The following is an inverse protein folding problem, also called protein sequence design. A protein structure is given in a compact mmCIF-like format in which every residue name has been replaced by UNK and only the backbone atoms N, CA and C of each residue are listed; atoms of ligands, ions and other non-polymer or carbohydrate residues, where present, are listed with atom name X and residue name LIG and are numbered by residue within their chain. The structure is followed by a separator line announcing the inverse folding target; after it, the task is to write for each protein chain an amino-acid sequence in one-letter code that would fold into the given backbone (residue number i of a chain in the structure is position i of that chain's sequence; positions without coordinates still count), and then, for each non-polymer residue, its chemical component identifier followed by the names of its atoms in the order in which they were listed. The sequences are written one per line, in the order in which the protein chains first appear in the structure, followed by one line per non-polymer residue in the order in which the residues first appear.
data_IF_447663996506
#
_entry.id   IF_447663996506
#
_cell.length_a   1.000
_cell.length_b   1.000
_cell.length_c   1.000
_cell.angle_alpha   90.00
_cell.angle_beta   90.00
_cell.angle_gamma   90.00
#
_symmetry.space_group_name_H-M   'P 1'
#
loop_
_entity.id
_entity.type
_entity.pdbx_description
1 polymer ?
#
# COMPACT_ATOMS: atom_id res chain seq x y z
N UNK A 1 26.13 -14.62 6.28
CA UNK A 1 25.13 -15.72 6.22
C UNK A 1 23.48 -15.36 6.20
N UNK A 2 23.38 -14.50 4.77
CA UNK A 2 21.70 -14.56 4.65
C UNK A 2 21.23 -14.13 3.09
N UNK A 3 21.03 -15.21 2.99
CA UNK A 3 20.81 -15.36 0.91
C UNK A 3 19.48 -14.41 1.07
N UNK A 4 19.59 -13.75 0.34
CA UNK A 4 18.93 -12.65 -0.65
C UNK A 4 18.61 -13.60 -1.91
N UNK A 5 17.56 -14.46 -1.37
CA UNK A 5 16.75 -15.32 -2.18
C UNK A 5 15.49 -14.34 -2.91
N UNK A 6 15.27 -14.01 -3.63
CA UNK A 6 14.29 -13.57 -5.02
C UNK A 6 13.70 -13.17 -4.39
N UNK A 7 13.90 -11.52 -3.39
CA UNK A 7 13.14 -10.21 -3.86
C UNK A 7 12.20 -9.98 -5.06
N UNK A 8 11.18 -10.49 -5.85
CA UNK A 8 11.03 -9.98 -7.14
C UNK A 8 11.21 -8.29 -7.89
N UNK A 9 11.56 -7.56 -6.30
CA UNK A 9 12.04 -5.87 -6.84
C UNK A 9 12.94 -5.67 -5.51
N UNK A 10 13.75 -4.85 -6.43
CA UNK A 10 14.83 -4.06 -5.54
C UNK A 10 13.99 -3.06 -4.28
N UNK A 11 15.04 -3.06 -3.44
CA UNK A 11 14.06 -1.93 -2.50
C UNK A 11 13.74 -0.60 -2.77
N UNK A 12 14.72 0.39 -3.63
CA UNK A 12 14.17 1.26 -4.26
C UNK A 12 12.98 1.15 -5.38
N UNK A 13 12.68 0.03 -5.47
CA UNK A 13 11.17 -0.19 -6.63
C UNK A 13 10.03 -0.54 -5.42
N UNK A 14 10.44 -0.89 -4.22
CA UNK A 14 9.37 -1.49 -3.65
C UNK A 14 8.94 -0.41 -2.88
N UNK A 15 10.42 0.47 -2.49
CA UNK A 15 9.63 2.06 -1.60
C UNK A 15 8.70 2.89 -2.76
N UNK A 16 9.27 2.80 -3.93
CA UNK A 16 8.79 3.52 -4.86
C UNK A 16 7.20 2.96 -4.98
N UNK A 17 6.60 1.60 -5.23
CA UNK A 17 5.48 1.29 -5.34
C UNK A 17 4.72 1.69 -3.66
N UNK A 18 5.27 1.45 -2.95
CA UNK A 18 4.27 1.62 -1.51
C UNK A 18 4.33 3.68 -1.53
N UNK A 19 5.02 4.06 -2.10
CA UNK A 19 4.29 5.63 -1.80
C UNK A 19 3.03 5.97 -2.59
N UNK A 20 3.61 5.28 -3.90
CA UNK A 20 2.36 5.11 -5.12
C UNK A 20 0.91 4.95 -4.35
N UNK A 21 1.02 3.93 -4.04
CA UNK A 21 -0.35 3.47 -3.50
C UNK A 21 -1.12 3.84 -2.36
N UNK A 22 0.21 4.56 -1.60
CA UNK A 22 -0.11 4.81 -0.34
C UNK A 22 -0.69 6.65 -0.62
N UNK A 23 0.11 7.16 -1.52
CA UNK A 23 -0.27 8.46 -1.97
C UNK A 23 -2.08 8.31 -2.79
N UNK A 24 -2.00 6.89 -3.50
CA UNK A 24 -3.53 7.03 -4.01
C UNK A 24 -4.20 6.79 -2.98
N UNK A 25 -4.44 5.97 -1.83
CA UNK A 25 -5.45 5.57 -0.45
C UNK A 25 -5.63 6.89 0.18
N UNK A 26 -4.39 7.39 0.39
CA UNK A 26 -4.38 8.99 1.21
C UNK A 26 -4.99 10.07 0.43
N UNK A 27 -5.22 10.35 -0.62
CA UNK A 27 -5.58 11.12 -2.00
C UNK A 27 -6.90 10.78 -2.02
N UNK A 28 -7.63 9.17 -1.96
CA UNK A 28 -8.86 9.16 -1.82
C UNK A 28 -9.95 9.64 -0.55
N UNK A 29 -8.97 8.91 0.65
CA UNK A 29 -9.53 8.22 1.87
C UNK A 29 -9.44 10.46 2.92
N UNK A 30 -8.53 10.57 2.83
CA UNK A 30 -8.00 12.07 3.63
C UNK A 30 -7.11 12.87 2.79
N UNK A 31 -7.51 13.76 1.37
CA UNK A 31 -6.50 14.36 0.32
C UNK A 31 -5.89 15.67 1.04
N UNK A 32 -6.36 16.26 1.85
CA UNK A 32 -5.63 17.15 2.62
C UNK A 32 -4.54 16.86 3.54
N UNK A 33 -4.03 15.55 3.80
CA UNK A 33 -3.02 15.17 4.22
C UNK A 33 -1.78 14.78 3.25
N UNK A 34 -2.37 14.94 1.62
CA UNK A 34 -1.57 15.13 0.39
C UNK A 34 -0.26 16.20 0.79
N UNK A 35 -0.96 17.37 0.95
CA UNK A 35 0.04 18.49 1.75
C UNK A 35 0.97 18.73 2.32
N UNK A 36 1.26 17.57 3.08
CA UNK A 36 2.15 16.92 4.28
C UNK A 36 2.87 15.34 4.12
N UNK A 37 2.07 14.95 2.91
CA UNK A 37 2.59 13.55 2.60
C UNK A 37 4.20 13.15 2.18
N UNK A 38 4.49 14.08 1.54
CA UNK A 38 5.79 13.49 1.02
C UNK A 38 6.78 14.01 2.26
N UNK A 39 6.90 14.91 3.54
CA UNK A 39 7.52 14.89 4.59
C UNK A 39 7.06 13.49 5.86
N UNK A 40 5.71 13.25 5.30
CA UNK A 40 5.26 11.99 6.35
C UNK A 40 6.37 10.69 5.46
N UNK A 41 6.39 10.18 4.49
CA UNK A 41 6.71 9.91 3.88
C UNK A 41 8.56 9.46 4.15
N UNK A 42 9.21 10.83 4.06
CA UNK A 42 10.67 10.86 4.91
C UNK A 42 10.64 10.05 6.18
N UNK A 43 10.08 10.89 7.05
CA UNK A 43 9.74 10.70 8.50
C UNK A 43 9.52 9.10 8.61
N UNK A 44 8.52 8.17 7.94
CA UNK A 44 8.48 6.91 7.94
C UNK A 44 9.63 6.05 7.72
N UNK A 45 10.14 6.61 6.39
CA UNK A 45 11.33 5.86 5.62
C UNK A 45 12.74 5.86 6.92
N UNK A 46 12.70 6.97 7.64
CA UNK A 46 13.67 7.31 8.34
C UNK A 46 13.86 6.37 9.88
N UNK A 47 12.29 6.61 10.26
CA UNK A 47 12.00 5.72 11.63
C UNK A 47 10.51 5.63 11.39
N UNK A 48 10.38 4.18 10.84
CA UNK A 48 8.92 3.99 11.16
C UNK A 48 8.22 3.59 12.39
N UNK A 49 8.87 3.31 13.59
CA UNK A 49 8.96 3.12 14.79
C UNK A 49 8.11 4.46 15.42
N UNK A 50 8.92 5.35 15.54
CA UNK A 50 8.52 6.93 15.43
C UNK A 50 7.01 7.41 14.81
N UNK A 51 7.92 7.19 13.57
CA UNK A 51 6.54 7.80 12.62
C UNK A 51 5.46 7.26 13.35
N UNK A 52 4.96 5.71 12.92
CA UNK A 52 3.53 5.08 13.55
C UNK A 52 3.14 5.86 15.14
N UNK A 53 4.09 5.90 15.87
CA UNK A 53 3.69 6.27 17.27
C UNK A 53 3.65 7.78 17.69
N UNK A 54 3.65 8.65 16.32
CA UNK A 54 3.80 10.36 16.42
C UNK A 54 2.25 10.35 15.98
N UNK A 55 2.05 9.50 14.84
CA UNK A 55 0.47 9.47 14.51
C UNK A 55 -0.61 9.14 15.54
N UNK A 56 -0.16 8.34 15.96
CA UNK A 56 -1.20 7.48 17.17
C UNK A 56 -1.05 8.28 18.57
N UNK A 57 -0.42 9.16 18.94
CA UNK A 57 -0.34 10.26 19.78
C UNK A 57 -1.31 11.27 19.64
N UNK A 58 -1.30 12.16 18.52
CA UNK A 58 -1.83 13.11 18.25
C UNK A 58 -3.73 12.35 18.42
N UNK A 59 -3.77 11.57 18.70
CA UNK A 59 -5.10 11.15 19.47
C UNK A 59 -5.31 11.10 20.73
N UNK A 60 -4.27 11.22 21.51
CA UNK A 60 -4.77 11.49 23.01
C UNK A 60 -5.56 12.96 23.39
N UNK A 61 -4.98 13.47 22.48
CA UNK A 61 -5.62 15.31 22.43
C UNK A 61 -7.11 15.59 21.86
N UNK A 62 -7.84 14.34 22.38
CA UNK A 62 -9.51 14.66 22.31
C UNK A 62 -10.15 15.35 21.03
N UNK A 63 -9.97 15.40 19.55
CA UNK A 63 -10.41 15.82 18.90
C UNK A 63 -10.82 14.46 17.82
N UNK A 64 -11.82 13.33 18.21
CA UNK A 64 -11.70 12.54 17.20
C UNK A 64 -11.98 12.72 15.27
N UNK A 65 -11.61 11.38 14.53
CA UNK A 65 -10.65 10.89 13.40
C UNK A 65 -10.23 12.38 12.74
N UNK A 66 -10.14 14.13 13.39
CA UNK A 66 -9.11 14.48 11.86
C UNK A 66 -8.06 14.62 12.50
N UNK A 67 -7.19 14.44 13.21
CA UNK A 67 -6.06 15.03 14.21
C UNK A 67 -5.20 13.68 14.28
N UNK A 68 -5.87 12.56 13.53
CA UNK A 68 -4.39 11.43 13.55
C UNK A 68 -4.19 11.51 12.15
N UNK A 69 -2.72 11.40 11.70
CA UNK A 69 -2.16 11.29 10.20
C UNK A 69 -2.41 9.72 10.21
N UNK A 70 -3.47 9.62 8.74
CA UNK A 70 -3.50 8.22 8.47
C UNK A 70 -2.23 7.49 7.42
N UNK A 71 -1.84 9.08 6.94
CA UNK A 71 -0.41 8.29 5.78
C UNK A 71 0.54 7.05 6.42
N UNK A 72 0.83 7.42 7.65
CA UNK A 72 2.08 6.04 7.76
C UNK A 72 1.53 5.38 8.40
N UNK A 73 0.06 4.93 8.64
CA UNK A 73 -0.64 3.62 8.91
C UNK A 73 -0.67 3.11 7.21
N UNK A 74 -1.13 3.94 6.49
CA UNK A 74 -0.93 3.42 5.19
C UNK A 74 0.11 3.04 4.36
N UNK A 75 1.20 3.50 4.58
CA UNK A 75 2.68 3.08 4.10
C UNK A 75 3.07 1.58 4.71
N UNK A 76 2.68 1.65 6.22
CA UNK A 76 2.87 0.28 7.02
C UNK A 76 2.01 -0.83 6.12
N UNK A 77 0.91 -0.72 5.36
CA UNK A 77 0.32 -1.62 5.30
C UNK A 77 0.34 -1.60 3.65
N UNK A 78 0.68 -0.69 3.08
CA UNK A 78 1.12 -0.78 1.59
C UNK A 78 2.29 -1.88 1.39
N UNK A 79 3.86 -1.84 1.98
CA UNK A 79 4.69 -3.05 2.33
C UNK A 79 4.39 -3.95 2.00
N UNK A 80 3.48 -5.42 2.66
CA UNK A 80 3.05 -6.04 2.72
C UNK A 80 2.22 -6.33 1.74
N UNK A 81 1.25 -5.57 1.20
CA UNK A 81 0.28 -5.27 -0.41
C UNK A 81 1.11 -5.60 -1.14
N UNK A 82 2.58 -4.72 -1.65
CA UNK A 82 3.10 -4.68 -2.68
C UNK A 82 4.24 -6.00 -2.44
N UNK A 83 4.35 -6.68 -1.81
CA UNK A 83 5.41 -7.51 -1.83
C UNK A 83 3.95 -8.99 -2.18
N UNK A 84 2.43 -8.79 -1.52
CA UNK A 84 1.97 -9.95 -2.43
C UNK A 84 1.82 -9.35 -3.19
N UNK A 85 1.28 -8.49 -4.18
CA UNK A 85 1.28 -8.65 -5.63
C UNK A 85 1.77 -8.70 -6.33
N UNK A 86 3.49 -8.19 -6.17
CA UNK A 86 4.74 -8.92 -6.89
C UNK A 86 4.81 -10.49 -6.74
N UNK A 87 4.73 -11.29 -5.47
CA UNK A 87 3.93 -12.85 -5.86
C UNK A 87 3.69 -12.73 -6.60
N UNK A 88 2.28 -12.36 -6.67
CA UNK A 88 0.94 -13.22 -7.61
C UNK A 88 1.25 -12.74 -9.42
N UNK A 89 1.79 -11.66 -9.39
CA UNK A 89 2.14 -10.97 -10.84
C UNK A 89 3.42 -11.91 -11.29
N UNK A 90 4.54 -12.60 -10.53
CA UNK A 90 5.71 -12.91 -11.20
C UNK A 90 4.94 -14.66 -10.95
N UNK A 91 4.33 -15.43 -10.12
CA UNK A 91 3.88 -16.43 -10.97
C UNK A 91 2.56 -16.71 -12.03
N UNK A 92 2.44 -15.09 -12.54
CA UNK A 92 1.28 -15.34 -13.65
C UNK A 92 2.19 -15.04 -15.08
N UNK A 93 3.25 -14.00 -15.24
CA UNK A 93 4.41 -13.50 -15.83
C UNK A 93 4.83 -15.05 -16.49
N UNK A 94 5.51 -15.60 -16.02
CA UNK A 94 6.53 -16.52 -16.81
C UNK A 94 7.82 -15.49 -16.45
N UNK A 95 8.11 -14.21 -16.65
CA UNK A 95 8.67 -13.17 -17.06
C UNK A 95 9.77 -13.07 -16.09
N UNK A 96 11.14 -13.38 -15.75
CA UNK A 96 12.61 -13.40 -15.22
C UNK A 96 12.91 -11.87 -15.40
N UNK A 97 11.95 -10.61 -16.09
CA UNK A 97 12.30 -9.78 -16.24
C UNK A 97 11.82 -8.27 -15.24
N UNK A 98 12.22 -7.76 -14.02
CA UNK A 98 11.97 -7.11 -13.15
C UNK A 98 11.59 -5.94 -13.57
N UNK A 99 12.22 -5.43 -14.93
CA UNK A 99 11.47 -3.76 -15.66
C UNK A 99 9.98 -4.09 -15.91
N UNK A 100 9.71 -5.35 -15.96
CA UNK A 100 8.13 -5.35 -16.63
C UNK A 100 7.11 -6.09 -15.11
N UNK A 101 7.64 -6.27 -14.09
CA UNK A 101 6.82 -6.47 -13.24
C UNK A 101 6.44 -5.47 -12.18
N UNK A 102 7.60 -3.63 -12.61
CA UNK A 102 7.39 -2.53 -11.76
C UNK A 102 6.25 -2.20 -12.61
N UNK A 103 5.73 -2.08 -13.91
CA UNK A 103 5.11 -2.04 -14.85
C UNK A 103 3.57 -2.52 -14.51
N UNK A 104 3.49 -3.46 -14.79
CA UNK A 104 2.61 -4.72 -14.09
C UNK A 104 1.69 -4.52 -12.76
N UNK A 105 2.40 -4.02 -12.17
CA UNK A 105 1.92 -3.91 -10.70
C UNK A 105 1.60 -2.68 -11.02
N UNK A 106 1.83 -1.34 -11.55
CA UNK A 106 1.32 0.50 -11.48
C UNK A 106 0.16 -0.26 -12.37
N UNK A 107 -0.22 -0.65 -13.29
CA UNK A 107 -1.22 -1.01 -14.28
C UNK A 107 -2.56 -2.04 -13.17
N UNK A 108 -2.41 -2.75 -11.79
CA UNK A 108 -3.38 -2.62 -10.80
C UNK A 108 -3.71 -1.91 -10.14
N UNK A 109 -3.20 -0.61 -10.43
CA UNK A 109 -3.71 0.44 -9.49
C UNK A 109 -4.72 1.36 -10.35
N UNK A 110 -5.54 1.78 -10.14
CA UNK A 110 -6.79 2.10 -10.77
C UNK A 110 -6.74 3.32 -11.60
N UNK A 111 -5.68 4.32 -10.83
CA UNK A 111 -5.24 5.93 -11.47
C UNK A 111 -3.97 6.02 -12.19
N UNK A 112 -3.30 5.11 -12.02
CA UNK A 112 -1.90 5.37 -12.82
C UNK A 112 -1.54 4.57 -13.77
N UNK A 113 -2.62 3.66 -14.57
CA UNK A 113 -2.82 2.86 -15.65
C UNK A 113 -3.27 4.22 -16.83
N UNK A 114 -2.28 4.79 -18.35
CA UNK A 114 -3.42 5.40 -19.38
C UNK A 114 -4.08 3.93 -20.17
N UNK A 115 -4.88 3.99 -20.75
CA UNK A 115 -5.69 3.09 -21.47
C UNK A 115 -4.99 2.34 -22.57
N UNK A 116 -4.58 1.38 -22.39
CA UNK A 116 -3.42 0.75 -23.70
C UNK A 116 -3.52 -0.52 -23.91
N UNK A 117 -3.86 -0.60 -25.05
CA UNK A 117 -4.62 -1.84 -26.03
C UNK A 117 -3.99 -3.11 -25.33
N UNK A 118 -2.95 -3.37 -24.24
CA UNK A 118 -2.75 -4.48 -23.99
C UNK A 118 -3.99 -4.73 -22.92
N UNK A 119 -4.16 -6.33 -22.72
CA UNK A 119 -5.37 -7.08 -21.72
C UNK A 119 -4.82 -6.48 -20.72
N UNK A 120 -5.57 -6.44 -19.98
CA UNK A 120 -6.04 -5.65 -18.57
C UNK A 120 -5.56 -6.51 -17.28
N UNK A 121 -4.20 -6.37 -16.65
CA UNK A 121 -4.02 -6.73 -15.18
C UNK A 121 -5.09 -6.77 -14.12
N UNK A 122 -5.96 -7.72 -14.10
CA UNK A 122 -7.15 -7.75 -13.10
C UNK A 122 -6.75 -9.07 -12.00
N UNK A 123 -6.97 -8.42 -11.12
CA UNK A 123 -6.81 -9.27 -9.57
C UNK A 123 -8.45 -10.20 -9.78
N UNK A 124 -7.85 -11.47 -9.32
CA UNK A 124 -9.55 -12.54 -9.22
C UNK A 124 -10.39 -11.66 -7.84
N UNK A 125 -11.58 -12.06 -7.55
CA UNK A 125 -12.27 -11.53 -5.79
C UNK A 125 -11.19 -12.35 -4.75
N UNK A 126 -10.84 -13.81 -4.49
CA UNK A 126 -10.20 -14.43 -3.89
C UNK A 126 -8.84 -13.56 -4.00
N UNK A 127 -7.66 -12.98 -4.80
CA UNK A 127 -6.54 -12.01 -4.56
C UNK A 127 -6.80 -10.97 -3.60
N UNK A 128 -7.76 -10.23 -4.19
CA UNK A 128 -8.61 -8.95 -3.88
C UNK A 128 -8.99 -9.04 -1.91
N UNK A 129 -10.07 -10.54 -1.85
CA UNK A 129 -10.01 -10.57 -0.44
C UNK A 129 -8.62 -10.65 0.51
N UNK A 130 -7.74 -11.77 -0.41
CA UNK A 130 -6.55 -11.71 0.28
C UNK A 130 -5.88 -10.35 1.19
N UNK A 131 -5.53 -9.83 -0.25
CA UNK A 131 -5.37 -8.42 -0.11
C UNK A 131 -6.02 -7.16 1.36
N UNK A 132 -7.45 -7.67 1.00
CA UNK A 132 -7.94 -7.06 2.57
C UNK A 132 -7.37 -7.72 3.78
N UNK A 133 -7.58 -9.14 3.39
CA UNK A 133 -6.89 -9.83 5.10
C UNK A 133 -5.61 -9.24 5.43
N UNK A 134 -4.64 -9.39 4.57
CA UNK A 134 -3.34 -8.71 4.54
C UNK A 134 -3.41 -7.67 5.52
N UNK A 135 -4.33 -6.49 4.89
CA UNK A 135 -4.06 -5.08 5.30
C UNK A 135 -4.62 -5.29 7.12
N UNK A 136 -5.93 -6.03 7.15
CA UNK A 136 -6.64 -5.85 8.53
C UNK A 136 -5.65 -6.65 9.07
N UNK A 137 -4.86 -7.76 8.94
CA UNK A 137 -3.90 -8.55 10.08
C UNK A 137 -2.61 -7.02 10.23
N UNK A 138 -2.21 -6.51 9.25
CA UNK A 138 -0.96 -5.43 9.05
C UNK A 138 -1.46 -4.41 10.44
N UNK A 139 -3.09 -3.84 10.13
CA UNK A 139 -3.67 -3.11 11.08
C UNK A 139 -3.74 -3.41 12.27
N UNK A 140 -3.60 -4.86 12.70
CA UNK A 140 -4.21 -4.79 13.78
C UNK A 140 -2.41 -5.38 14.35
N UNK A 141 -1.55 -5.72 14.10
CA UNK A 141 -0.17 -5.82 14.78
C UNK A 141 0.26 -4.48 14.58
N UNK A 142 -0.31 -3.07 14.30
CA UNK A 142 0.04 -1.77 14.52
C UNK A 142 -0.94 -1.15 15.44
N UNK A 143 -1.98 -1.49 16.66
CA UNK A 143 -3.07 -1.56 16.91
C UNK A 143 -3.80 -0.25 17.00
N UNK A 144 -3.98 -0.58 15.01
CA UNK A 144 -5.09 0.47 14.46
C UNK A 144 -6.60 0.11 15.24
N UNK A 145 -7.51 0.76 15.52
CA UNK A 145 -8.82 0.69 15.81
C UNK A 145 -9.50 -0.04 14.36
N UNK A 146 -10.91 -0.98 14.91
CA UNK A 146 -11.17 -1.72 13.95
C UNK A 146 -12.26 -1.08 12.65
N UNK A 147 -12.56 0.50 12.96
CA UNK A 147 -13.01 0.98 12.45
C UNK A 147 -12.30 1.58 11.09
N UNK A 148 -10.71 2.09 11.45
CA UNK A 148 -9.93 2.33 10.58
C UNK A 148 -9.23 1.42 9.83
N UNK A 149 -9.44 0.17 10.47
CA UNK A 149 -8.92 -1.28 10.26
C UNK A 149 -9.99 -1.63 8.91
N UNK A 150 -10.90 -1.26 9.02
CA UNK A 150 -12.16 -1.91 7.58
C UNK A 150 -11.85 -0.43 6.87
N UNK A 151 -12.04 0.77 7.37
CA UNK A 151 -11.68 1.79 6.29
C UNK A 151 -10.13 1.65 4.93
N UNK A 152 -9.72 1.18 6.07
CA UNK A 152 -7.81 1.21 5.40
C UNK A 152 -8.46 -0.32 4.40
N UNK A 153 -8.91 -1.50 4.49
CA UNK A 153 -8.99 -2.27 3.95
C UNK A 153 -9.72 -2.69 2.49
N UNK A 154 -11.11 -1.28 2.70
CA UNK A 154 -12.00 -1.15 1.43
C UNK A 154 -10.96 -0.02 0.89
N UNK A 155 -10.71 0.84 1.28
CA UNK A 155 -9.79 1.73 0.60
C UNK A 155 -8.48 1.56 -0.47
N UNK A 156 -7.46 0.53 0.37
CA UNK A 156 -6.52 -0.36 -0.41
C UNK A 156 -6.81 -1.21 -1.55
N UNK A 157 -7.72 -1.87 -1.08
CA UNK A 157 -8.82 -2.57 -2.18
C UNK A 157 -9.65 -1.90 -3.45
N UNK A 158 -10.14 -0.88 -2.81
CA UNK A 158 -10.47 -0.23 -3.54
C UNK A 158 -9.23 0.77 -5.10
N UNK A 159 -8.47 0.63 -4.22
CA UNK A 159 -7.31 1.42 -5.07
C UNK A 159 -6.91 0.06 -6.32
N UNK A 160 -7.33 -0.93 -6.33
CA UNK A 160 -6.82 -2.08 -7.26
C UNK A 160 -7.87 -2.54 -8.25
N UNK A 161 -7.53 -3.12 -9.68
CA UNK A 161 -8.43 -3.04 -10.59
C UNK A 161 -8.92 -4.89 -10.30
N UNK A 162 -9.77 -4.98 -10.23
CA UNK A 162 -10.56 -6.25 -10.39
C UNK A 162 -11.46 -7.03 -11.37
N UNK A 163 -11.01 -8.39 -11.34
CA UNK A 163 -12.40 -9.08 -12.34
C UNK A 163 -13.22 -8.88 -11.96
N UNK A 164 -14.27 -7.95 -12.34
CA UNK A 164 -16.00 -8.70 -12.29
C UNK A 164 -16.35 -9.58 -12.95
#
# INVERSE_FOLDING_TARGET
MSSDVGSALTPAEERALVVELAGLVVGDVKPAELEVFDDTVEEYFEDTETALRTSGRDESLGFGFEGLLLAPYVLAVAGPVIRYLAGVVSEAAQAEVRPRLVALLRRLFRTVAPPSDDAPVTLSPGQIQHVRDLVVRTAGDIQLDETRTRLLADAVAGQLIATG
#
